data_IF_186679249477
#
_entry.id   IF_186679249477
#
_cell.length_a   1.000
_cell.length_b   1.000
_cell.length_c   1.000
_cell.angle_alpha   90.00
_cell.angle_beta   90.00
_cell.angle_gamma   90.00
#
_symmetry.space_group_name_H-M   'P 1'
#
loop_
_entity.id
_entity.type
_entity.pdbx_description
1 polymer ?
#
# COMPACT_ATOMS: atom_id res chain seq x y z
N UNK A 1 -5.87 -3.18 40.54
CA UNK A 1 -6.63 -5.03 40.68
C UNK A 1 -5.82 -5.46 39.71
N UNK A 2 -6.09 -7.05 39.65
CA UNK A 2 -5.81 -8.25 38.64
C UNK A 2 -6.35 -7.88 37.50
N UNK A 3 -7.55 -7.79 37.23
CA UNK A 3 -8.61 -7.57 36.25
C UNK A 3 -8.10 -6.35 35.34
N UNK A 4 -7.51 -5.26 35.95
CA UNK A 4 -7.16 -3.89 35.44
C UNK A 4 -5.70 -3.94 34.38
N UNK A 5 -4.90 -5.12 35.60
CA UNK A 5 -3.50 -5.44 34.79
C UNK A 5 -3.57 -6.24 33.25
N UNK A 6 -4.88 -7.41 33.59
CA UNK A 6 -4.95 -8.25 32.80
C UNK A 6 -5.46 -7.69 31.13
N UNK A 7 -6.17 -6.62 31.73
CA UNK A 7 -7.16 -5.52 30.17
C UNK A 7 -5.58 -4.61 29.59
N UNK A 8 -4.70 -4.25 30.65
CA UNK A 8 -3.90 -3.29 30.43
C UNK A 8 -2.85 -3.97 29.48
N UNK A 9 -2.32 -5.19 29.94
CA UNK A 9 -1.96 -6.49 29.02
C UNK A 9 -2.37 -6.59 27.39
N UNK A 10 -3.59 -7.06 27.92
CA UNK A 10 -4.46 -6.87 26.22
C UNK A 10 -4.09 -6.07 25.76
N UNK A 11 -4.36 -4.69 25.51
CA UNK A 11 -4.22 -3.79 24.98
C UNK A 11 -2.84 -3.64 24.90
N UNK A 12 -1.71 -3.60 25.44
CA UNK A 12 -0.52 -3.82 25.15
C UNK A 12 -0.03 -4.45 23.90
N UNK A 13 -0.59 -5.53 24.13
CA UNK A 13 -0.49 -6.65 22.76
C UNK A 13 -1.09 -5.85 21.11
N UNK A 14 -2.50 -5.57 21.61
CA UNK A 14 -2.63 -4.85 20.38
C UNK A 14 -2.19 -3.96 19.89
N UNK A 15 -1.62 -3.26 20.68
CA UNK A 15 -1.04 -1.34 20.39
C UNK A 15 0.67 -2.24 19.47
N UNK A 16 1.07 -3.24 19.90
CA UNK A 16 2.19 -3.40 19.59
C UNK A 16 1.94 -3.95 18.34
N UNK A 17 0.82 -5.11 17.71
CA UNK A 17 0.56 -5.47 16.84
C UNK A 17 0.20 -4.20 15.97
N UNK A 18 -0.10 -3.11 16.23
CA UNK A 18 -1.17 -2.46 15.48
C UNK A 18 0.14 -1.45 15.40
N UNK A 19 1.44 -1.34 15.71
CA UNK A 19 2.66 -0.60 15.38
C UNK A 19 3.63 -1.57 14.56
N UNK A 20 3.21 -2.46 14.70
CA UNK A 20 4.10 -3.52 13.78
C UNK A 20 3.52 -3.77 12.17
N UNK A 21 2.20 -3.38 12.14
CA UNK A 21 1.10 -3.06 11.33
C UNK A 21 1.35 -1.89 10.42
N UNK A 22 1.95 -0.72 11.24
CA UNK A 22 2.19 0.72 10.59
C UNK A 22 3.19 0.71 9.77
N UNK A 23 4.11 0.23 10.81
CA UNK A 23 5.48 0.08 10.26
C UNK A 23 5.78 -0.79 8.89
N UNK A 24 4.95 -1.90 8.85
CA UNK A 24 5.04 -2.40 7.08
C UNK A 24 4.50 -1.33 6.73
N UNK A 25 3.08 -1.10 6.59
CA UNK A 25 2.45 0.03 5.85
C UNK A 25 3.65 0.94 5.29
N UNK A 26 4.07 1.50 6.24
CA UNK A 26 5.21 2.28 5.77
C UNK A 26 6.42 2.05 4.99
N UNK A 27 6.81 0.91 5.50
CA UNK A 27 7.69 0.53 4.31
C UNK A 27 7.07 -0.23 2.92
N UNK A 28 5.84 -0.40 2.98
CA UNK A 28 5.39 -0.84 1.61
C UNK A 28 5.13 0.85 0.80
N UNK A 29 4.88 1.61 1.37
CA UNK A 29 4.33 3.08 0.75
C UNK A 29 5.89 3.62 0.13
N UNK A 30 6.56 3.57 0.99
CA UNK A 30 8.46 3.66 0.59
C UNK A 30 8.63 3.33 -0.41
N UNK A 31 8.63 2.15 -0.52
CA UNK A 31 9.20 1.58 -1.69
C UNK A 31 8.34 1.43 -2.84
N UNK A 32 6.87 1.72 -2.43
CA UNK A 32 6.29 2.45 -3.79
C UNK A 32 6.62 3.78 -4.48
N UNK A 33 6.54 4.66 -3.38
CA UNK A 33 6.98 5.80 -3.90
C UNK A 33 8.68 6.07 -4.64
N UNK A 34 9.35 5.00 -4.11
CA UNK A 34 10.53 4.88 -4.91
C UNK A 34 10.69 4.27 -6.20
N UNK A 35 9.39 3.14 -6.35
CA UNK A 35 9.41 2.78 -7.70
C UNK A 35 8.56 3.91 -8.52
N UNK A 36 7.70 4.59 -8.57
CA UNK A 36 7.33 5.80 -8.98
C UNK A 36 8.15 6.99 -9.14
N UNK A 37 8.92 7.24 -8.57
CA UNK A 37 10.13 8.44 -8.35
C UNK A 37 11.21 7.44 -9.57
N UNK A 38 12.15 6.77 -9.70
CA UNK A 38 13.11 6.40 -10.22
C UNK A 38 12.94 5.40 -11.40
N UNK A 39 11.45 4.82 -11.54
CA UNK A 39 11.45 3.77 -12.99
C UNK A 39 10.65 4.14 -13.50
N UNK A 40 10.92 4.46 -14.54
CA UNK A 40 9.89 5.13 -15.81
C UNK A 40 9.08 4.24 -16.08
N UNK A 41 9.10 3.00 -16.78
CA UNK A 41 9.18 1.79 -16.85
C UNK A 41 7.76 1.72 -16.02
N UNK A 42 7.46 1.96 -14.60
CA UNK A 42 7.00 1.60 -13.35
C UNK A 42 5.60 2.66 -13.80
N UNK A 43 6.24 3.92 -13.76
CA UNK A 43 5.57 5.01 -13.74
C UNK A 43 4.17 4.95 -15.30
N UNK A 44 4.95 4.34 -16.33
CA UNK A 44 4.17 4.10 -17.56
C UNK A 44 3.32 3.04 -17.16
N UNK A 45 3.40 1.53 -16.89
CA UNK A 45 2.21 0.60 -16.39
C UNK A 45 1.63 1.40 -15.74
N UNK A 46 1.98 2.05 -14.64
CA UNK A 46 0.87 2.45 -13.22
C UNK A 46 -0.51 3.17 -14.38
N UNK A 47 0.38 3.96 -15.06
CA UNK A 47 -0.60 5.49 -15.70
C UNK A 47 -1.45 4.29 -16.87
N UNK A 48 -0.73 3.29 -17.61
CA UNK A 48 -1.82 2.68 -18.81
C UNK A 48 -2.59 1.61 -17.59
N UNK A 49 -1.85 0.78 -16.52
CA UNK A 49 -3.23 -0.12 -16.17
C UNK A 49 -4.11 0.61 -15.05
N UNK A 50 -3.58 1.08 -13.86
CA UNK A 50 -4.43 1.87 -12.85
C UNK A 50 -5.26 2.74 -13.28
N UNK A 51 -4.77 3.89 -14.18
CA UNK A 51 -5.44 5.45 -14.66
C UNK A 51 -6.10 5.42 -15.85
N UNK A 52 -5.92 4.14 -16.74
CA UNK A 52 -6.34 4.52 -17.92
C UNK A 52 -6.14 5.53 -18.85
N UNK A 53 -4.32 5.99 -18.65
CA UNK A 53 -4.05 6.89 -19.04
C UNK A 53 -3.68 6.23 -20.24
N UNK A 54 -4.02 5.52 -21.55
CA UNK A 54 -3.40 5.78 -22.63
C UNK A 54 -2.88 6.43 -23.19
N UNK A 55 -1.69 6.62 -24.29
CA UNK A 55 -2.00 7.72 -25.28
C UNK A 55 -2.62 8.20 -25.81
N UNK A 56 -2.32 9.36 -26.93
CA UNK A 56 -4.01 9.71 -27.71
C UNK A 56 -4.07 8.83 -28.92
N UNK A 57 -3.27 8.15 -29.26
CA UNK A 57 -2.86 7.31 -30.76
C UNK A 57 -3.00 5.84 -29.91
N UNK A 58 -3.40 5.73 -28.91
CA UNK A 58 -2.76 4.29 -28.80
C UNK A 58 -4.26 3.75 -28.64
N UNK A 59 -4.82 2.45 -29.14
CA UNK A 59 -5.89 1.30 -29.05
C UNK A 59 -6.16 0.79 -27.85
N UNK A 60 -7.07 0.82 -27.27
CA UNK A 60 -7.46 -0.25 -25.65
C UNK A 60 -8.45 -0.85 -25.93
N UNK A 61 -7.88 -2.70 -26.02
CA UNK A 61 -8.80 -3.45 -26.27
C UNK A 61 -9.42 -3.95 -24.44
N UNK A 62 -10.54 -2.97 -24.22
CA UNK A 62 -11.21 -3.53 -23.24
C UNK A 62 -11.93 -5.40 -23.22
N UNK A 63 -11.29 -5.96 -22.59
CA UNK A 63 -12.45 -7.34 -23.37
C UNK A 63 -13.32 -7.26 -21.93
N UNK A 64 -14.67 -7.75 -22.16
CA UNK A 64 -15.88 -7.81 -20.95
C UNK A 64 -15.49 -9.47 -20.76
N UNK A 65 -15.70 -9.47 -19.37
CA UNK A 65 -15.26 -10.58 -18.96
C UNK A 65 -16.45 -11.87 -18.68
#
# INVERSE_FOLDING_TARGET
GFLKYLQLRNYEKVLVCEIASLEKDKRDIHTEIEKLQKNPFYIEKHAREDLNLSRPDEFIFLYEK
#
